data_IF_964047598516
#
_entry.id   IF_964047598516
#
_cell.length_a   1.000
_cell.length_b   1.000
_cell.length_c   1.000
_cell.angle_alpha   90.00
_cell.angle_beta   90.00
_cell.angle_gamma   90.00
#
_symmetry.space_group_name_H-M   'P 1'
#
loop_
_entity.id
_entity.type
_entity.pdbx_description
1 polymer ?
#
# COMPACT_ATOMS: atom_id res chain seq x y z
N UNK A 1 -4.74 31.36 61.66
CA UNK A 1 -4.80 30.53 60.18
C UNK A 1 -4.68 31.14 59.32
N UNK A 2 -3.18 30.86 58.96
CA UNK A 2 -2.64 30.68 57.41
C UNK A 2 -3.21 30.33 56.41
N UNK A 3 -3.67 31.46 54.86
CA UNK A 3 -4.31 30.38 54.06
C UNK A 3 -3.26 30.00 52.90
N UNK A 4 -3.73 28.40 52.58
CA UNK A 4 -3.54 27.33 51.61
C UNK A 4 -3.79 28.37 50.38
N UNK A 5 -3.34 29.43 49.80
CA UNK A 5 -3.22 29.98 48.35
C UNK A 5 -1.82 30.04 48.17
N UNK A 6 -0.83 29.22 47.23
CA UNK A 6 -0.24 29.01 46.03
C UNK A 6 0.84 28.05 45.92
N UNK A 7 0.38 26.92 45.61
CA UNK A 7 1.36 25.68 45.04
C UNK A 7 1.29 25.30 44.62
N UNK A 8 0.15 25.93 43.12
CA UNK A 8 -0.24 25.60 41.49
C UNK A 8 0.70 27.05 40.97
N UNK A 9 1.81 26.65 40.10
CA UNK A 9 2.01 27.10 38.83
C UNK A 9 3.24 26.15 38.61
N UNK A 10 3.58 25.21 39.16
CA UNK A 10 4.98 24.19 38.51
C UNK A 10 4.69 23.41 37.96
N UNK A 11 3.22 22.75 37.38
CA UNK A 11 3.00 21.82 36.63
C UNK A 11 2.56 21.64 35.44
N UNK A 12 2.84 23.02 34.48
CA UNK A 12 2.37 23.02 33.59
C UNK A 12 3.42 23.10 32.31
N UNK A 13 4.64 22.87 32.71
CA UNK A 13 5.80 22.79 31.98
C UNK A 13 6.49 21.77 31.03
N UNK A 14 5.56 20.27 31.77
CA UNK A 14 6.20 18.73 31.23
C UNK A 14 5.26 18.44 30.23
N UNK A 15 3.99 18.80 29.39
CA UNK A 15 3.23 18.26 28.46
C UNK A 15 3.49 18.45 27.00
N UNK A 16 4.37 18.76 26.89
CA UNK A 16 4.58 20.09 25.51
C UNK A 16 5.56 19.10 24.51
N UNK A 17 5.75 18.11 24.93
CA UNK A 17 6.84 17.32 23.89
C UNK A 17 5.58 15.97 23.30
N UNK A 18 4.70 16.60 22.89
CA UNK A 18 3.67 15.47 22.40
C UNK A 18 4.90 14.90 20.78
N UNK A 19 4.73 13.52 21.23
CA UNK A 19 5.78 12.51 20.18
C UNK A 19 4.86 12.99 18.99
N UNK A 20 6.10 13.16 17.91
CA UNK A 20 5.23 13.01 16.51
C UNK A 20 5.01 11.75 16.56
N UNK A 21 3.97 10.75 16.72
CA UNK A 21 3.66 9.71 16.58
C UNK A 21 3.46 10.08 15.23
N UNK A 22 4.87 9.30 14.01
CA UNK A 22 4.28 9.12 12.84
C UNK A 22 3.42 8.21 12.45
N UNK A 23 1.86 8.26 12.17
CA UNK A 23 1.19 7.12 12.38
C UNK A 23 1.86 5.97 10.86
N UNK A 24 1.80 4.76 11.20
CA UNK A 24 2.76 4.11 10.05
C UNK A 24 1.74 4.03 8.93
N UNK A 25 2.27 4.50 7.64
CA UNK A 25 1.54 4.34 6.48
C UNK A 25 0.92 3.91 5.92
N UNK A 26 -0.36 3.03 5.83
CA UNK A 26 -0.98 1.94 5.82
C UNK A 26 -0.89 1.85 3.75
N UNK A 27 -0.45 2.86 3.24
CA UNK A 27 -0.39 2.65 1.87
C UNK A 27 1.15 3.37 0.95
N UNK A 28 1.95 2.61 0.72
CA UNK A 28 2.99 2.92 0.21
C UNK A 28 2.78 3.76 -0.91
N UNK A 29 3.52 4.82 -1.30
CA UNK A 29 3.73 5.44 -2.96
C UNK A 29 5.49 5.95 -2.85
N UNK A 30 5.16 5.30 -4.39
CA UNK A 30 7.05 5.25 -4.89
C UNK A 30 6.40 6.17 -6.39
N UNK A 31 7.07 7.25 -6.51
CA UNK A 31 7.29 7.62 -7.96
C UNK A 31 8.35 7.15 -8.96
N UNK A 32 7.56 6.70 -9.94
CA UNK A 32 8.21 6.57 -11.46
C UNK A 32 8.54 7.46 -12.00
N UNK A 33 9.74 7.26 -13.07
CA UNK A 33 10.60 8.55 -13.57
C UNK A 33 9.97 9.13 -15.30
N UNK A 34 9.46 7.48 -15.60
CA UNK A 34 8.75 6.96 -16.13
C UNK A 34 7.91 7.73 -16.75
N UNK A 35 6.89 8.17 -17.91
CA UNK A 35 5.62 8.46 -18.34
C UNK A 35 4.55 7.76 -17.88
N UNK A 36 3.08 7.72 -17.80
CA UNK A 36 2.14 6.57 -17.18
C UNK A 36 2.27 5.56 -18.28
N UNK A 37 2.24 5.32 -19.78
CA UNK A 37 1.89 4.56 -20.24
C UNK A 37 3.46 3.40 -20.35
N UNK A 38 4.42 4.47 -20.23
CA UNK A 38 5.47 3.16 -19.75
C UNK A 38 5.68 2.82 -18.70
N UNK A 39 5.38 3.26 -17.70
CA UNK A 39 5.53 2.92 -16.39
C UNK A 39 4.07 1.45 -16.12
N UNK A 40 2.82 1.73 -16.62
CA UNK A 40 2.23 0.71 -16.87
C UNK A 40 2.75 -0.83 -17.43
N UNK A 41 3.51 -0.47 -19.03
CA UNK A 41 4.03 -1.35 -19.48
C UNK A 41 5.19 -2.02 -19.04
N UNK A 42 6.00 -1.46 -18.23
CA UNK A 42 7.38 -1.85 -17.54
C UNK A 42 6.75 -2.55 -16.38
N UNK A 43 5.72 -2.38 -15.29
CA UNK A 43 4.80 -2.91 -14.03
C UNK A 43 4.39 -4.10 -14.46
N UNK A 44 3.70 -4.19 -15.94
CA UNK A 44 3.66 -5.68 -16.61
C UNK A 44 4.04 -6.24 -16.56
N UNK A 45 5.16 -6.09 -17.49
CA UNK A 45 6.65 -7.26 -18.08
C UNK A 45 7.52 -7.42 -16.49
N UNK A 46 7.60 -6.52 -15.70
CA UNK A 46 7.85 -7.13 -14.14
C UNK A 46 7.52 -8.09 -13.42
N UNK A 47 6.14 -8.18 -13.49
CA UNK A 47 4.81 -9.20 -12.69
C UNK A 47 5.21 -9.95 -13.34
N UNK A 48 5.07 -10.06 -14.48
CA UNK A 48 5.53 -11.38 -15.69
C UNK A 48 6.81 -12.02 -15.16
N UNK A 49 7.84 -11.46 -15.50
CA UNK A 49 9.46 -11.68 -15.10
C UNK A 49 9.41 -12.22 -13.73
N UNK A 50 9.18 -11.66 -12.84
CA UNK A 50 9.10 -11.84 -11.36
C UNK A 50 8.23 -13.82 -11.21
N UNK A 51 7.52 -14.09 -12.34
CA UNK A 51 6.99 -15.16 -12.00
C UNK A 51 4.95 -15.16 -11.46
N UNK A 52 4.93 -13.96 -10.98
CA UNK A 52 3.70 -13.82 -10.87
C UNK A 52 2.24 -13.22 -11.88
N UNK A 53 1.41 -13.07 -11.55
CA UNK A 53 0.00 -13.43 -12.45
C UNK A 53 -1.07 -11.82 -12.47
N UNK A 54 -1.05 -11.36 -13.67
CA UNK A 54 -1.86 -10.55 -13.47
C UNK A 54 -3.45 -10.70 -13.86
N UNK A 55 -4.20 -11.16 -12.73
CA UNK A 55 -5.25 -11.55 -13.00
C UNK A 55 -6.48 -10.75 -13.30
N UNK A 56 -6.18 -9.64 -13.12
CA UNK A 56 -6.96 -8.05 -13.69
C UNK A 56 -6.28 -6.76 -13.81
N UNK A 57 -7.21 -6.05 -14.09
CA UNK A 57 -6.87 -4.54 -13.59
C UNK A 57 -8.48 -3.71 -13.87
N UNK A 58 -8.41 -2.67 -13.19
CA UNK A 58 -9.22 -1.76 -13.08
C UNK A 58 -9.01 -0.54 -13.44
N UNK A 59 -9.73 -0.18 -14.73
CA UNK A 59 -9.40 1.23 -15.49
C UNK A 59 -10.25 2.08 -14.44
N UNK A 60 -10.31 2.87 -13.36
CA UNK A 60 -10.96 3.79 -12.78
C UNK A 60 -11.36 4.98 -13.78
N UNK A 61 -10.39 5.47 -14.52
CA UNK A 61 -10.68 6.72 -15.19
C UNK A 61 -11.69 6.13 -16.11
N UNK A 62 -11.50 5.11 -16.90
CA UNK A 62 -12.45 4.73 -18.16
C UNK A 62 -14.21 4.00 -17.12
N UNK A 63 -13.63 3.69 -16.35
CA UNK A 63 -15.01 3.17 -15.85
C UNK A 63 -16.20 5.06 -14.98
N UNK A 64 -15.14 5.35 -14.57
CA UNK A 64 -16.07 6.42 -14.11
C UNK A 64 -16.34 8.14 -15.19
N UNK A 65 -15.78 7.59 -16.27
CA UNK A 65 -16.14 8.49 -17.37
C UNK A 65 -17.55 8.30 -17.92
N UNK A 66 -17.86 7.29 -18.53
CA UNK A 66 -18.53 6.69 -18.35
C UNK A 66 -20.18 6.97 -17.66
N UNK A 67 -19.86 7.63 -16.64
CA UNK A 67 -20.58 8.03 -15.49
C UNK A 67 -20.31 9.29 -15.53
N UNK A 68 -19.85 10.24 -16.56
CA UNK A 68 -19.90 11.71 -16.48
C UNK A 68 -18.76 12.31 -15.67
N UNK A 69 -17.85 11.49 -14.63
CA UNK A 69 -16.20 11.43 -14.21
C UNK A 69 -15.48 12.00 -15.05
N UNK A 70 -14.55 13.28 -14.95
CA UNK A 70 -13.63 13.64 -15.63
C UNK A 70 -12.24 12.95 -14.60
N UNK A 71 -11.21 12.15 -15.05
CA UNK A 71 -10.00 11.87 -13.91
C UNK A 71 -8.74 11.80 -14.82
N UNK A 72 -8.00 12.21 -14.36
CA UNK A 72 -6.78 11.76 -14.98
C UNK A 72 -6.29 9.95 -14.58
N UNK A 73 -5.49 9.34 -15.23
CA UNK A 73 -5.53 8.16 -15.32
C UNK A 73 -5.11 7.03 -14.22
N UNK A 74 -6.02 6.26 -14.37
CA UNK A 74 -5.67 5.13 -12.65
C UNK A 74 -6.23 3.92 -12.78
N UNK A 75 -4.61 3.45 -13.00
CA UNK A 75 -5.13 1.84 -13.27
C UNK A 75 -4.76 0.82 -11.66
N UNK A 76 -6.03 0.29 -11.42
CA UNK A 76 -5.32 -0.77 -10.11
C UNK A 76 -5.27 -2.29 -10.35
N UNK A 77 -4.17 -3.32 -10.59
CA UNK A 77 -3.81 -4.28 -10.76
C UNK A 77 -4.12 -5.18 -9.48
N UNK A 78 -4.89 -6.13 -9.81
CA UNK A 78 -4.72 -7.19 -9.26
C UNK A 78 -4.04 -8.14 -9.88
N UNK A 79 -2.75 -8.51 -8.40
CA UNK A 79 -1.15 -9.34 -9.07
C UNK A 79 -1.12 -10.52 -8.11
N UNK A 80 -0.63 -11.38 -8.34
CA UNK A 80 -0.85 -12.70 -7.56
C UNK A 80 0.19 -13.80 -7.77
N UNK A 81 1.08 -13.87 -6.55
CA UNK A 81 1.69 -15.26 -6.86
C UNK A 81 0.89 -16.66 -6.39
N UNK A 82 1.19 -17.88 -6.84
CA UNK A 82 0.41 -18.84 -6.82
C UNK A 82 0.90 -19.23 -5.49
N UNK A 83 2.45 -19.28 -5.35
CA UNK A 83 3.07 -20.05 -4.07
C UNK A 83 2.43 -19.36 -2.93
N UNK A 84 2.24 -17.78 -2.91
CA UNK A 84 1.81 -17.38 -2.17
C UNK A 84 0.22 -17.76 -1.59
N UNK A 85 -0.72 -17.58 -2.97
CA UNK A 85 -2.06 -17.59 -2.51
C UNK A 85 -2.61 -18.91 -2.22
N UNK A 86 -1.87 -19.84 -2.51
CA UNK A 86 -1.96 -21.32 -2.27
C UNK A 86 -1.58 -21.87 -1.08
N UNK A 87 -0.46 -21.24 -0.37
CA UNK A 87 0.14 -20.99 1.51
C UNK A 87 -1.00 -20.15 2.12
N UNK A 88 -1.86 -19.11 1.86
CA UNK A 88 -2.80 -18.42 2.92
C UNK A 88 -4.20 -19.17 2.90
N UNK A 89 -4.57 -20.00 1.24
CA UNK A 89 -5.71 -20.40 1.22
C UNK A 89 -5.92 -22.02 1.60
N UNK A 90 -4.89 -22.53 1.46
CA UNK A 90 -4.95 -24.18 1.78
C UNK A 90 -5.46 -24.40 3.48
N UNK A 91 -5.72 -23.12 4.50
CA UNK A 91 -5.98 -23.36 5.55
C UNK A 91 -7.32 -22.57 5.82
N UNK A 92 -8.66 -23.36 5.93
CA UNK A 92 -9.76 -22.44 6.26
C UNK A 92 -10.00 -21.26 6.78
N UNK A 93 -9.52 -21.52 7.91
CA UNK A 93 -9.29 -20.61 9.17
C UNK A 93 -8.15 -19.31 8.82
N UNK A 94 -7.56 -19.23 7.30
CA UNK A 94 -6.93 -18.14 6.94
C UNK A 94 -7.69 -17.56 5.96
N UNK A 95 -9.07 -18.54 5.43
CA UNK A 95 -9.86 -18.34 4.22
C UNK A 95 -10.33 -17.04 4.21
N UNK A 96 -10.80 -16.29 5.19
CA UNK A 96 -11.32 -14.57 5.29
C UNK A 96 -10.13 -13.82 4.70
N UNK A 97 -8.91 -14.07 4.66
CA UNK A 97 -8.18 -12.87 4.34
C UNK A 97 -8.03 -12.62 2.69
N UNK A 98 -9.15 -13.47 2.09
CA UNK A 98 -9.39 -13.23 0.79
C UNK A 98 -9.69 -12.38 0.44
N UNK A 99 -10.96 -11.48 1.20
CA UNK A 99 -11.34 -10.39 1.69
C UNK A 99 -10.39 -9.41 0.77
N UNK A 100 -9.06 -9.62 1.72
CA UNK A 100 -7.64 -8.85 0.70
C UNK A 100 -6.83 -9.41 -0.11
N UNK A 101 -7.08 -10.17 -0.92
CA UNK A 101 -6.19 -11.28 -1.94
C UNK A 101 -7.28 -10.13 -3.24
N UNK A 102 -6.48 -10.71 -4.22
CA UNK A 102 -4.90 -10.67 -4.18
C UNK A 102 -4.52 -9.34 -4.04
N UNK A 103 -2.71 -9.21 -4.33
CA UNK A 103 -1.79 -7.86 -3.42
C UNK A 103 -2.85 -7.04 -4.94
N UNK A 104 -2.93 -5.55 -4.66
CA UNK A 104 -3.13 -4.77 -5.33
C UNK A 104 -2.05 -3.65 -5.58
N UNK A 105 -1.38 -3.19 -6.88
CA UNK A 105 -1.14 -2.38 -7.09
C UNK A 105 -1.64 -1.06 -7.88
N UNK A 106 -1.82 -0.09 -7.67
CA UNK A 106 -2.43 0.98 -8.60
C UNK A 106 -0.95 2.34 -8.95
N UNK A 107 -1.44 2.28 -10.49
CA UNK A 107 -0.50 2.89 -10.79
C UNK A 107 -1.38 4.26 -11.50
N UNK A 108 -1.27 5.81 -10.97
CA UNK A 108 -2.27 6.85 -11.24
C UNK A 108 -1.15 7.54 -11.39
N UNK A 109 -1.42 8.73 -12.69
CA UNK A 109 -1.01 10.32 -12.36
C UNK A 109 -1.64 11.47 -12.05
N UNK A 110 -1.32 12.67 -11.55
CA UNK A 110 -1.87 13.56 -10.71
C UNK A 110 -1.84 14.57 -11.88
N UNK A 111 -2.67 15.42 -11.63
CA UNK A 111 -2.69 16.95 -12.09
C UNK A 111 -1.45 17.58 -12.56
N UNK A 112 -0.62 17.49 -12.20
CA UNK A 112 0.57 17.65 -12.09
C UNK A 112 1.80 17.28 -13.29
N UNK A 113 1.08 16.06 -13.90
CA UNK A 113 1.83 14.86 -14.28
C UNK A 113 2.62 13.87 -13.71
N UNK A 114 2.83 13.62 -12.74
CA UNK A 114 3.66 12.90 -12.19
C UNK A 114 2.85 11.54 -11.62
N UNK A 115 3.50 10.47 -12.16
CA UNK A 115 3.28 9.24 -12.10
C UNK A 115 3.47 8.67 -10.99
N UNK A 116 2.51 7.94 -10.32
CA UNK A 116 2.64 7.06 -8.63
C UNK A 116 2.35 5.94 -8.92
N UNK A 117 3.42 4.81 -8.14
CA UNK A 117 2.95 3.10 -7.53
C UNK A 117 2.76 3.49 -6.82
N UNK A 118 1.57 3.37 -6.10
CA UNK A 118 1.06 3.07 -4.92
C UNK A 118 0.58 1.37 -4.15
N UNK A 119 0.70 0.80 -3.38
CA UNK A 119 0.28 -0.39 -3.04
C UNK A 119 0.33 -0.33 -1.43
N UNK A 120 -0.10 -1.37 -0.37
CA UNK A 120 -0.02 -1.16 0.82
C UNK A 120 1.08 -2.00 1.15
N UNK A 121 1.05 -1.41 2.47
CA UNK A 121 2.45 -1.28 3.59
C UNK A 121 2.30 -2.66 4.56
N UNK A 122 1.99 -3.85 3.81
CA UNK A 122 2.35 -5.26 4.57
C UNK A 122 2.72 -4.97 6.04
N UNK A 123 3.75 -4.09 6.17
CA UNK A 123 4.17 -4.04 7.76
C UNK A 123 3.24 -3.49 8.21
N UNK A 124 2.72 -2.06 8.09
CA UNK A 124 1.64 -1.87 8.81
C UNK A 124 0.65 -2.50 9.65
N UNK A 125 -0.12 -4.00 8.43
CA UNK A 125 -1.35 -4.28 8.16
C UNK A 125 -0.97 -5.97 8.98
N UNK A 126 0.83 -6.53 9.46
CA UNK A 126 1.23 -7.48 9.82
C UNK A 126 0.28 -7.05 11.11
N UNK A 127 0.50 -6.39 12.27
CA UNK A 127 0.16 -6.75 13.40
C UNK A 127 -1.14 -7.38 13.86
N UNK A 128 -2.00 -6.63 12.30
CA UNK A 128 -3.74 -7.01 12.27
C UNK A 128 -4.17 -8.50 11.82
N UNK A 129 -2.76 -9.35 11.43
CA UNK A 129 -3.13 -10.94 11.07
C UNK A 129 -2.60 -11.99 11.70
N UNK A 130 -3.12 -13.23 11.66
CA UNK A 130 -2.79 -14.27 11.71
C UNK A 130 -0.94 -14.37 11.74
N UNK A 131 -0.20 -14.85 12.68
CA UNK A 131 1.26 -15.06 12.57
C UNK A 131 1.66 -15.54 11.17
N UNK A 132 1.38 -16.62 11.04
CA UNK A 132 1.47 -17.52 9.72
C UNK A 132 1.04 -16.45 8.25
N UNK A 133 -0.06 -15.86 8.19
CA UNK A 133 -0.52 -15.13 7.47
C UNK A 133 0.29 -13.71 6.96
N UNK A 134 1.09 -13.03 8.29
CA UNK A 134 1.38 -11.51 8.43
C UNK A 134 2.82 -12.07 7.79
N UNK A 135 3.57 -13.46 8.10
CA UNK A 135 5.09 -13.83 7.41
C UNK A 135 4.70 -13.98 5.68
N UNK A 136 3.51 -14.54 5.46
CA UNK A 136 3.66 -14.54 3.95
C UNK A 136 3.00 -13.24 3.21
N UNK A 137 2.40 -12.35 3.82
CA UNK A 137 2.47 -10.96 3.43
C UNK A 137 3.47 -10.11 3.50
N UNK A 138 4.58 -10.65 4.03
CA UNK A 138 5.74 -10.04 4.58
C UNK A 138 6.55 -10.47 3.09
N UNK A 139 6.24 -11.57 2.43
CA UNK A 139 7.24 -11.84 1.78
C UNK A 139 7.00 -11.59 0.60
N UNK A 140 5.82 -11.89 0.46
CA UNK A 140 4.92 -11.07 -1.06
C UNK A 140 5.08 -9.46 -0.89
N UNK A 141 4.87 -9.22 0.05
CA UNK A 141 5.26 -7.70 -0.30
C UNK A 141 6.57 -7.33 -0.51
N UNK A 142 7.68 -7.63 -0.31
CA UNK A 142 9.42 -7.55 -0.36
C UNK A 142 9.52 -8.13 -2.09
N UNK A 143 8.49 -9.19 -2.61
CA UNK A 143 8.65 -9.24 -3.80
C UNK A 143 8.48 -8.07 -4.95
N UNK A 144 6.85 -7.40 -4.83
CA UNK A 144 6.25 -6.50 -4.91
C UNK A 144 6.89 -5.25 -4.89
N UNK A 145 8.28 -4.95 -3.96
CA UNK A 145 8.60 -4.17 -4.29
C UNK A 145 10.02 -4.09 -4.44
N UNK A 146 10.64 -5.25 -4.64
CA UNK A 146 11.37 -5.91 -5.74
C UNK A 146 10.85 -5.75 -7.26
N UNK A 147 9.96 -5.88 -7.70
CA UNK A 147 9.01 -5.87 -8.82
C UNK A 147 8.69 -4.16 -9.23
N UNK A 148 8.89 -3.45 -8.60
CA UNK A 148 8.85 -2.15 -8.37
C UNK A 148 9.93 -1.28 -8.61
N UNK A 149 11.02 -1.34 -7.97
CA UNK A 149 12.50 -0.82 -7.82
C UNK A 149 12.75 -1.22 -9.17
N UNK A 150 12.25 -2.31 -9.92
CA UNK A 150 13.04 -2.66 -11.13
C UNK A 150 12.42 -1.49 -12.12
N UNK A 151 11.10 -1.20 -12.08
CA UNK A 151 10.18 -0.36 -12.70
C UNK A 151 10.63 0.80 -12.86
N UNK A 152 11.48 1.28 -11.67
CA UNK A 152 11.55 2.97 -11.77
C UNK A 152 13.12 2.74 -11.99
N UNK A 153 13.58 1.70 -11.98
CA UNK A 153 15.41 1.79 -12.45
C UNK A 153 16.39 2.19 -10.83
N UNK A 154 15.84 1.31 -10.18
CA UNK A 154 16.75 1.10 -8.67
C UNK A 154 17.04 -0.59 -8.31
#
# INVERSE_FOLDING_TARGET
MANVRNLLPALLLFFGLALAQGQPQMILVTESPKPFAQTVEAFKAEVKAAGWSILNYHNMAGVLSEKGYTLHPVLIFDVCSGRYSARILAKDEHRPVSALMPCRVSIYQTSDGKVFIARMNAAAFAPMMPKEVAEVMAASAQEIEAIIAKVVGR
#
